data_IF_912326594791
#
_entry.id   IF_912326594791
#
_cell.length_a   1.000
_cell.length_b   1.000
_cell.length_c   1.000
_cell.angle_alpha   90.00
_cell.angle_beta   90.00
_cell.angle_gamma   90.00
#
_symmetry.space_group_name_H-M   'P 1'
#
loop_
_entity.id
_entity.type
_entity.pdbx_description
1 polymer ?
#
# COMPACT_ATOMS: atom_id res chain seq x y z
N UNK A 1 -35.90 -43.45 67.87
CA UNK A 1 -34.35 -44.31 67.64
C UNK A 1 -34.61 -44.08 66.40
N UNK A 2 -33.71 -43.27 65.25
CA UNK A 2 -32.43 -42.79 65.82
C UNK A 2 -31.24 -44.13 65.00
N UNK A 3 -29.79 -43.92 63.90
CA UNK A 3 -29.75 -42.76 63.98
C UNK A 3 -28.78 -42.64 62.49
N UNK A 4 -28.72 -41.73 61.99
CA UNK A 4 -27.00 -40.64 61.67
C UNK A 4 -25.58 -41.14 60.68
N UNK A 5 -25.51 -41.23 59.85
CA UNK A 5 -25.14 -40.24 59.46
C UNK A 5 -24.62 -39.83 57.68
N UNK A 6 -25.00 -39.80 56.95
CA UNK A 6 -23.37 -39.21 55.23
C UNK A 6 -23.71 -38.09 54.81
N UNK A 7 -23.10 -37.21 54.32
CA UNK A 7 -22.59 -36.22 53.27
C UNK A 7 -22.86 -36.65 51.48
N UNK A 8 -23.24 -36.10 50.36
CA UNK A 8 -22.61 -36.39 48.93
C UNK A 8 -21.37 -35.95 48.84
N UNK A 9 -20.36 -36.64 47.98
CA UNK A 9 -18.95 -36.15 47.46
C UNK A 9 -19.24 -36.35 45.82
N UNK A 10 -18.57 -35.91 44.76
CA UNK A 10 -17.97 -34.42 44.58
C UNK A 10 -17.68 -34.54 43.63
N UNK A 11 -17.74 -33.79 42.68
CA UNK A 11 -17.19 -33.01 41.42
C UNK A 11 -16.80 -33.79 40.35
N UNK A 12 -17.01 -34.35 38.83
CA UNK A 12 -16.82 -34.63 37.73
C UNK A 12 -16.93 -33.56 36.35
N UNK A 13 -16.22 -33.12 36.25
CA UNK A 13 -16.37 -31.73 35.47
C UNK A 13 -16.40 -32.36 33.50
N UNK A 14 -17.34 -32.54 32.98
CA UNK A 14 -16.77 -32.42 31.26
C UNK A 14 -17.99 -31.70 30.77
N UNK A 15 -17.17 -30.42 29.85
CA UNK A 15 -17.32 -29.47 29.39
C UNK A 15 -17.64 -30.14 27.73
N UNK A 16 -18.84 -29.81 27.57
CA UNK A 16 -19.47 -30.34 26.35
C UNK A 16 -19.67 -29.09 25.45
N UNK A 17 -18.61 -29.02 24.34
CA UNK A 17 -18.35 -28.30 23.38
C UNK A 17 -19.15 -28.45 22.15
N UNK A 18 -20.17 -27.34 22.10
CA UNK A 18 -21.20 -27.82 20.76
C UNK A 18 -19.86 -27.20 19.71
N UNK A 19 -19.88 -27.96 18.72
CA UNK A 19 -19.40 -28.05 17.32
C UNK A 19 -20.60 -27.58 16.25
N UNK A 20 -20.31 -26.28 16.15
CA UNK A 20 -21.43 -26.08 14.93
C UNK A 20 -21.04 -26.20 13.89
N UNK A 21 -21.81 -27.22 13.21
CA UNK A 21 -21.70 -27.57 11.61
C UNK A 21 -21.78 -26.58 10.78
N UNK A 22 -20.89 -26.22 10.07
CA UNK A 22 -21.06 -24.57 9.00
C UNK A 22 -21.56 -25.40 7.48
N UNK A 23 -22.87 -25.33 6.98
CA UNK A 23 -23.54 -25.57 6.39
C UNK A 23 -22.68 -25.52 4.98
N UNK A 24 -21.82 -26.87 4.82
CA UNK A 24 -20.89 -27.29 3.42
C UNK A 24 -21.92 -26.88 1.81
N UNK A 25 -23.29 -27.00 2.37
CA UNK A 25 -24.38 -26.73 0.99
C UNK A 25 -24.40 -25.59 0.32
N UNK A 26 -23.91 -24.34 1.49
CA UNK A 26 -23.59 -23.37 0.40
C UNK A 26 -22.58 -22.62 -0.23
N UNK A 27 -21.43 -23.63 0.39
CA UNK A 27 -20.21 -23.44 -0.49
C UNK A 27 -20.55 -23.90 -1.93
N UNK A 28 -21.02 -24.92 -2.13
CA UNK A 28 -21.51 -25.79 -3.22
C UNK A 28 -22.07 -24.74 -4.46
N UNK A 29 -22.06 -23.77 -4.41
CA UNK A 29 -22.24 -22.73 -5.23
C UNK A 29 -21.41 -21.55 -5.37
N UNK A 30 -20.69 -21.49 -4.58
CA UNK A 30 -19.71 -20.20 -4.55
C UNK A 30 -18.32 -21.18 -5.93
N UNK A 31 -18.46 -21.97 -5.73
CA UNK A 31 -17.50 -23.31 -6.85
C UNK A 31 -18.54 -23.08 -7.90
N UNK A 32 -18.34 -22.29 -8.41
CA UNK A 32 -19.54 -21.80 -9.91
C UNK A 32 -18.52 -21.38 -11.55
N UNK A 33 -17.39 -22.05 -11.30
CA UNK A 33 -16.70 -21.99 -12.69
C UNK A 33 -16.15 -20.98 -12.54
N UNK A 34 -14.93 -20.83 -11.97
CA UNK A 34 -13.51 -19.22 -11.76
C UNK A 34 -13.42 -19.59 -13.20
N UNK A 35 -13.99 -19.08 -14.63
CA UNK A 35 -13.52 -19.56 -15.95
C UNK A 35 -12.90 -18.31 -16.13
N UNK A 36 -11.93 -17.45 -15.35
CA UNK A 36 -10.89 -16.77 -15.32
C UNK A 36 -9.23 -17.02 -15.71
N UNK A 37 -8.68 -16.25 -16.64
CA UNK A 37 -7.69 -16.99 -17.35
C UNK A 37 -6.72 -17.13 -16.16
N UNK A 38 -5.42 -18.02 -16.62
CA UNK A 38 -4.49 -18.49 -15.74
C UNK A 38 -3.61 -17.21 -16.01
N UNK A 39 -3.26 -16.23 -15.87
CA UNK A 39 -2.42 -14.98 -15.67
C UNK A 39 -1.33 -15.37 -15.25
N UNK A 40 0.06 -15.09 -16.06
CA UNK A 40 1.40 -15.10 -14.99
C UNK A 40 1.78 -13.73 -14.49
N UNK A 41 1.33 -12.31 -14.72
CA UNK A 41 1.19 -11.27 -14.37
C UNK A 41 -0.11 -10.72 -14.25
N UNK A 42 -0.68 -9.99 -12.78
CA UNK A 42 -1.62 -8.91 -12.81
C UNK A 42 -1.14 -8.08 -12.23
N UNK A 43 -1.81 -6.79 -12.75
CA UNK A 43 -1.65 -5.45 -11.77
C UNK A 43 -2.81 -4.92 -10.87
N UNK A 44 -2.70 -4.67 -9.59
CA UNK A 44 -3.52 -4.13 -8.89
C UNK A 44 -4.42 -2.79 -8.89
N UNK A 45 -4.24 -1.98 -7.94
CA UNK A 45 -4.05 0.00 -8.22
C UNK A 45 -3.18 0.22 -7.89
N UNK A 46 -1.80 -0.34 -7.00
CA UNK A 46 -0.68 0.00 -6.50
C UNK A 46 0.57 -0.33 -7.48
N UNK A 47 1.17 -0.15 -7.17
CA UNK A 47 2.76 -0.49 -7.55
C UNK A 47 3.42 -2.00 -7.40
N UNK A 48 3.93 -2.64 -8.27
CA UNK A 48 4.18 -3.50 -8.82
C UNK A 48 3.36 -4.40 -9.49
N UNK A 49 3.53 -5.62 -9.07
CA UNK A 49 2.10 -6.79 -9.84
C UNK A 49 2.41 -7.92 -9.06
N UNK A 50 1.35 -8.86 -9.24
CA UNK A 50 1.32 -10.28 -8.94
C UNK A 50 1.67 -11.16 -9.55
N UNK A 51 2.68 -11.81 -9.89
CA UNK A 51 3.34 -12.76 -10.25
C UNK A 51 3.19 -14.23 -10.23
N UNK A 52 2.68 -15.30 -10.78
CA UNK A 52 2.19 -16.68 -10.86
C UNK A 52 3.22 -17.41 -11.47
N UNK A 53 3.82 -18.83 -11.07
CA UNK A 53 4.79 -18.98 -11.37
C UNK A 53 4.27 -20.75 -11.67
N UNK A 54 4.19 -21.40 -12.45
CA UNK A 54 3.64 -22.82 -12.84
C UNK A 54 4.33 -23.63 -12.63
N UNK A 55 5.67 -23.98 -12.00
CA UNK A 55 5.91 -25.41 -12.28
C UNK A 55 5.90 -26.92 -12.41
N UNK A 56 6.48 -27.45 -13.29
CA UNK A 56 6.35 -28.52 -14.21
C UNK A 56 5.96 -29.89 -13.11
N UNK A 57 6.52 -29.74 -12.03
CA UNK A 57 6.11 -30.79 -10.45
C UNK A 57 4.76 -31.07 -10.10
N UNK A 58 4.27 -29.43 -10.63
CA UNK A 58 2.48 -28.90 -9.80
C UNK A 58 2.69 -27.80 -8.62
N UNK A 59 1.59 -27.65 -8.36
CA UNK A 59 1.18 -26.56 -7.56
C UNK A 59 1.50 -24.99 -8.10
N UNK A 60 1.76 -24.03 -6.87
CA UNK A 60 1.85 -22.36 -7.83
C UNK A 60 2.95 -21.88 -7.02
N UNK A 61 3.80 -21.12 -7.41
CA UNK A 61 4.72 -19.99 -6.80
C UNK A 61 3.69 -19.06 -7.40
N UNK A 62 3.67 -18.18 -5.98
CA UNK A 62 2.76 -16.56 -6.22
C UNK A 62 3.69 -15.73 -5.24
N UNK A 63 3.42 -14.43 -5.71
CA UNK A 63 4.91 -13.52 -5.58
C UNK A 63 4.26 -11.96 -6.31
N UNK A 64 4.11 -11.12 -5.16
CA UNK A 64 3.56 -9.92 -5.44
C UNK A 64 5.15 -9.03 -5.66
N UNK A 65 5.44 -9.02 -6.39
CA UNK A 65 7.33 -8.25 -7.09
C UNK A 65 6.79 -6.76 -7.24
N UNK A 66 7.66 -6.30 -6.68
CA UNK A 66 8.12 -4.45 -7.22
C UNK A 66 8.31 -4.20 -9.05
N UNK A 67 8.33 -2.82 -9.09
CA UNK A 67 8.80 -2.60 -10.13
C UNK A 67 10.08 -3.40 -11.32
N UNK A 68 10.79 -2.84 -10.16
CA UNK A 68 12.39 -4.01 -9.91
C UNK A 68 12.76 -5.76 -10.31
N UNK A 69 11.78 -6.01 -9.20
CA UNK A 69 11.91 -7.59 -9.17
C UNK A 69 11.01 -7.70 -10.48
N UNK A 70 10.39 -7.51 -10.95
CA UNK A 70 9.96 -7.46 -12.32
C UNK A 70 10.86 -7.59 -13.51
N UNK A 71 11.89 -6.83 -13.61
CA UNK A 71 12.90 -6.20 -14.53
C UNK A 71 14.02 -7.76 -14.49
N UNK A 72 14.15 -8.11 -12.56
CA UNK A 72 15.13 -9.26 -12.67
C UNK A 72 14.11 -10.51 -13.00
N UNK A 73 12.93 -10.68 -13.04
CA UNK A 73 12.17 -11.94 -13.38
C UNK A 73 12.72 -12.26 -15.12
N UNK A 74 12.29 -10.78 -15.70
CA UNK A 74 12.33 -10.45 -17.03
C UNK A 74 11.20 -10.23 -17.70
N UNK A 75 10.13 -10.15 -16.56
CA UNK A 75 8.88 -9.60 -16.94
C UNK A 75 8.57 -8.16 -17.05
N UNK A 76 7.49 -7.57 -18.29
CA UNK A 76 7.06 -6.14 -18.90
C UNK A 76 6.23 -5.41 -17.47
N UNK A 77 6.81 -3.98 -17.17
CA UNK A 77 6.26 -3.85 -16.22
C UNK A 77 4.30 -3.61 -16.41
N UNK A 78 3.98 -3.13 -17.37
CA UNK A 78 3.44 -2.77 -18.13
C UNK A 78 2.17 -4.02 -18.58
N UNK A 79 2.80 -4.93 -19.00
CA UNK A 79 1.62 -6.02 -19.87
C UNK A 79 1.60 -7.29 -18.97
N UNK A 80 0.47 -7.69 -18.86
CA UNK A 80 -0.24 -9.08 -18.17
C UNK A 80 0.70 -10.21 -19.58
N UNK A 81 1.00 -11.04 -18.78
CA UNK A 81 1.64 -12.21 -19.59
C UNK A 81 0.77 -13.15 -18.59
N UNK A 82 1.31 -14.13 -19.74
CA UNK A 82 0.28 -15.75 -19.91
C UNK A 82 1.19 -16.15 -19.55
N UNK A 83 1.36 -17.66 -18.57
CA UNK A 83 2.44 -19.06 -18.70
C UNK A 83 2.88 -19.10 -19.99
N UNK A 84 3.87 -19.09 -19.83
CA UNK A 84 4.78 -19.90 -21.17
C UNK A 84 4.19 -21.55 -21.64
N UNK A 85 4.37 -21.97 -22.63
CA UNK A 85 3.76 -23.21 -23.18
C UNK A 85 5.13 -24.66 -23.13
N UNK A 86 5.83 -23.33 -22.23
CA UNK A 86 7.59 -24.42 -22.10
C UNK A 86 7.61 -24.71 -20.55
N UNK A 87 7.59 -25.90 -20.29
CA UNK A 87 7.95 -26.35 -18.66
C UNK A 87 9.22 -26.09 -18.34
N UNK A 88 10.03 -26.02 -18.89
CA UNK A 88 12.07 -25.52 -18.41
C UNK A 88 11.48 -23.68 -18.48
N UNK A 89 10.58 -22.76 -19.62
CA UNK A 89 10.88 -21.87 -18.96
C UNK A 89 9.95 -21.41 -17.59
N UNK A 90 9.06 -22.13 -17.53
CA UNK A 90 8.02 -21.78 -16.02
C UNK A 90 8.81 -22.25 -15.00
N UNK A 91 9.76 -23.46 -15.02
CA UNK A 91 10.41 -24.12 -13.70
C UNK A 91 12.34 -22.78 -13.78
N UNK A 92 12.34 -22.58 -14.96
CA UNK A 92 13.73 -21.38 -14.23
C UNK A 92 12.48 -20.02 -13.71
N UNK A 93 11.64 -19.72 -14.56
CA UNK A 93 11.25 -18.45 -13.66
C UNK A 93 10.74 -18.72 -12.17
N UNK A 94 10.19 -20.05 -11.80
CA UNK A 94 9.95 -20.22 -10.31
C UNK A 94 11.27 -20.68 -9.73
N UNK A 95 12.39 -21.08 -10.38
CA UNK A 95 13.75 -20.97 -9.71
C UNK A 95 14.15 -19.35 -9.60
N UNK A 96 14.02 -18.27 -10.07
CA UNK A 96 13.71 -17.21 -9.64
C UNK A 96 13.18 -16.53 -8.88
N UNK A 97 11.67 -16.66 -8.86
CA UNK A 97 10.60 -16.73 -7.66
C UNK A 97 11.00 -17.01 -6.68
N UNK A 98 11.43 -17.96 -6.05
CA UNK A 98 11.89 -18.35 -5.42
C UNK A 98 13.53 -17.66 -4.48
N UNK A 99 14.05 -17.01 -5.16
CA UNK A 99 15.23 -16.40 -4.75
C UNK A 99 14.76 -15.12 -4.12
N UNK A 100 13.47 -14.38 -4.67
CA UNK A 100 12.72 -13.34 -4.12
C UNK A 100 11.79 -13.95 -2.96
N UNK A 101 11.76 -15.32 -2.63
CA UNK A 101 10.62 -15.34 -1.78
C UNK A 101 9.33 -16.01 -1.39
N UNK A 102 9.35 -16.47 -2.91
CA UNK A 102 7.59 -16.63 -3.31
C UNK A 102 7.37 -17.54 -3.00
N UNK A 103 6.20 -17.74 -2.48
CA UNK A 103 5.07 -18.96 -1.52
C UNK A 103 4.80 -19.70 -2.56
N UNK A 104 4.73 -20.94 -1.97
CA UNK A 104 4.66 -22.27 -2.72
C UNK A 104 2.93 -23.09 -2.23
N UNK A 105 2.01 -23.01 -3.41
CA UNK A 105 0.78 -23.23 -3.15
C UNK A 105 0.68 -24.85 -3.52
N UNK A 106 0.23 -25.98 -3.05
CA UNK A 106 -0.46 -27.11 -3.79
C UNK A 106 -1.30 -27.23 -4.25
N UNK A 107 -2.40 -26.37 -4.19
CA UNK A 107 -3.27 -26.22 -5.50
C UNK A 107 -2.81 -25.91 -6.56
N UNK A 108 -3.31 -26.15 -7.75
CA UNK A 108 -3.37 -25.37 -9.00
C UNK A 108 -4.45 -24.54 -9.73
N UNK A 109 -5.29 -23.90 -8.45
CA UNK A 109 -6.20 -23.33 -8.90
C UNK A 109 -5.54 -21.62 -7.89
N UNK A 110 -5.34 -20.49 -8.52
CA UNK A 110 -5.52 -19.70 -8.00
C UNK A 110 -5.99 -18.86 -7.06
N UNK A 111 -7.55 -18.98 -7.55
CA UNK A 111 -8.67 -19.21 -7.00
C UNK A 111 -8.94 -19.72 -5.35
N UNK A 112 -8.05 -20.54 -5.01
CA UNK A 112 -7.46 -21.20 -3.85
C UNK A 112 -6.55 -19.78 -2.71
N UNK A 113 -6.07 -19.39 -3.78
CA UNK A 113 -5.34 -18.00 -2.54
C UNK A 113 -6.11 -16.55 -2.88
N UNK A 114 -6.68 -16.22 -3.78
CA UNK A 114 -8.13 -15.33 -3.74
C UNK A 114 -9.70 -15.58 -2.64
N UNK A 115 -9.96 -16.78 -2.41
CA UNK A 115 -11.06 -16.85 -1.80
C UNK A 115 -10.88 -16.65 -0.32
N UNK A 116 -9.28 -17.47 0.09
CA UNK A 116 -8.85 -17.54 1.73
C UNK A 116 -8.52 -15.53 2.08
N UNK A 117 -8.67 -14.54 0.65
CA UNK A 117 -7.98 -13.10 0.87
C UNK A 117 -9.51 -11.91 0.59
N UNK A 118 -10.86 -12.91 -0.18
CA UNK A 118 -12.10 -12.35 -0.28
C UNK A 118 -12.96 -12.12 0.76
N UNK A 119 -12.19 -12.44 2.04
CA UNK A 119 -13.16 -12.31 3.37
C UNK A 119 -13.67 -10.79 3.96
N UNK A 120 -15.17 -10.85 3.11
CA UNK A 120 -16.32 -9.73 3.64
C UNK A 120 -15.82 -8.35 3.79
N UNK A 121 -14.75 -7.88 3.55
CA UNK A 121 -14.79 -6.31 3.71
C UNK A 121 -15.08 -5.60 2.06
N UNK A 122 -16.13 -4.93 2.08
CA UNK A 122 -16.64 -4.27 1.65
C UNK A 122 -15.43 -2.75 1.45
N UNK A 123 -14.51 -2.86 0.71
CA UNK A 123 -13.76 -1.64 0.04
C UNK A 123 -15.03 -1.06 -0.86
N UNK A 124 -14.67 0.14 -0.47
CA UNK A 124 -15.55 1.09 -0.78
C UNK A 124 -15.57 1.63 -2.55
N UNK A 125 -16.17 1.07 -3.18
CA UNK A 125 -16.07 1.12 -4.85
C UNK A 125 -16.72 2.33 -5.18
N UNK A 126 -16.77 3.26 -4.05
CA UNK A 126 -16.96 5.17 -4.85
C UNK A 126 -15.31 5.73 -4.75
N UNK A 127 -14.09 5.07 -3.99
CA UNK A 127 -12.79 5.63 -4.08
C UNK A 127 -12.56 5.56 -5.07
N UNK A 128 -12.37 7.32 -5.35
CA UNK A 128 -11.61 7.55 -7.35
C UNK A 128 -10.14 7.30 -7.00
N UNK A 129 -9.34 6.46 -7.64
CA UNK A 129 -8.10 6.74 -8.09
C UNK A 129 -7.82 7.19 -9.03
N UNK A 130 -6.40 8.13 -8.45
CA UNK A 130 -6.03 9.54 -9.67
C UNK A 130 -4.85 8.75 -10.16
N UNK A 131 -4.65 9.06 -11.30
CA UNK A 131 -3.27 9.16 -11.93
C UNK A 131 -3.05 10.18 -12.68
N UNK A 132 -1.71 10.56 -11.98
CA UNK A 132 -1.19 12.06 -12.44
C UNK A 132 0.41 11.87 -13.58
N UNK A 133 1.05 12.15 -14.58
CA UNK A 133 2.24 12.62 -15.24
C UNK A 133 2.27 13.92 -15.41
N UNK A 134 3.43 14.72 -15.12
CA UNK A 134 3.86 16.11 -15.58
C UNK A 134 5.03 15.77 -16.82
N UNK A 135 4.86 16.79 -17.87
CA UNK A 135 5.56 16.44 -19.12
C UNK A 135 6.76 17.32 -18.65
N UNK A 136 8.61 16.77 -18.84
CA UNK A 136 9.58 17.70 -18.93
C UNK A 136 9.38 18.95 -19.68
N UNK A 137 7.96 19.43 -20.82
CA UNK A 137 8.19 20.29 -21.84
C UNK A 137 6.97 21.27 -21.71
N UNK A 138 6.10 21.07 -20.26
CA UNK A 138 4.92 21.27 -19.69
C UNK A 138 3.68 20.93 -20.44
N UNK A 139 3.15 20.88 -19.56
CA UNK A 139 1.49 20.21 -19.25
C UNK A 139 1.68 19.02 -18.59
N UNK A 140 0.30 18.38 -18.29
CA UNK A 140 0.05 17.31 -18.39
C UNK A 140 -0.73 16.20 -18.27
N UNK A 141 -0.34 14.75 -18.03
CA UNK A 141 -1.28 13.56 -18.36
C UNK A 141 -1.92 13.27 -17.30
N UNK A 142 -3.36 12.62 -17.44
CA UNK A 142 -4.35 12.91 -16.36
C UNK A 142 -5.36 11.43 -16.09
N UNK A 143 -5.75 10.71 -15.67
CA UNK A 143 -6.59 9.75 -16.07
C UNK A 143 -7.04 9.33 -14.14
N UNK A 144 -8.70 9.39 -14.48
CA UNK A 144 -9.20 9.16 -13.35
C UNK A 144 -10.32 7.65 -13.55
N UNK A 145 -10.74 7.27 -12.53
CA UNK A 145 -11.74 5.86 -12.50
C UNK A 145 -12.08 5.36 -10.78
N UNK A 146 -12.36 4.74 -10.75
CA UNK A 146 -13.13 3.98 -9.45
C UNK A 146 -12.23 3.02 -9.27
N UNK A 147 -12.30 2.39 -7.70
CA UNK A 147 -11.46 1.52 -7.30
C UNK A 147 -11.55 0.00 -8.10
N UNK A 148 -12.70 -0.23 -8.53
CA UNK A 148 -13.30 -1.47 -9.21
C UNK A 148 -13.02 -1.69 -10.73
N UNK A 149 -13.03 -0.82 -11.22
CA UNK A 149 -12.48 0.42 -12.81
C UNK A 149 -10.72 0.11 -12.91
N UNK A 150 -10.21 0.19 -11.74
CA UNK A 150 -8.80 0.43 -11.77
C UNK A 150 -8.10 -1.06 -11.48
N UNK A 151 -8.84 -2.30 -11.31
CA UNK A 151 -8.59 -3.61 -10.76
C UNK A 151 -9.02 -3.88 -11.87
N UNK A 152 -10.15 -3.78 -12.68
CA UNK A 152 -10.50 -4.88 -13.95
C UNK A 152 -9.70 -4.25 -14.59
N UNK A 153 -9.07 -2.94 -14.73
CA UNK A 153 -8.66 -2.51 -16.10
C UNK A 153 -6.82 -2.71 -15.91
N UNK A 154 -6.87 -3.31 -15.00
CA UNK A 154 -5.28 -3.53 -14.50
C UNK A 154 -4.79 -1.83 -14.20
N UNK A 155 -4.77 -0.80 -14.13
CA UNK A 155 -4.46 0.13 -14.21
C UNK A 155 -3.12 0.97 -13.17
N UNK A 156 -2.90 -0.13 -12.34
CA UNK A 156 -1.93 -0.22 -11.27
C UNK A 156 -0.38 0.18 -11.92
N UNK A 157 -0.26 -0.85 -12.97
CA UNK A 157 0.73 -0.77 -14.13
C UNK A 157 1.41 0.66 -14.49
N UNK A 158 0.35 2.22 -14.43
CA UNK A 158 0.72 3.24 -14.52
C UNK A 158 1.48 3.57 -13.60
N UNK A 159 2.19 2.97 -11.96
CA UNK A 159 2.92 3.01 -11.24
C UNK A 159 3.96 2.22 -10.90
N UNK A 160 4.01 1.16 -11.79
CA UNK A 160 5.53 1.18 -12.45
C UNK A 160 6.79 1.53 -13.46
N UNK A 161 6.03 2.98 -13.69
CA UNK A 161 6.73 3.70 -14.00
C UNK A 161 8.14 4.50 -13.39
N UNK A 162 9.23 4.28 -14.18
CA UNK A 162 10.17 4.60 -13.23
C UNK A 162 10.37 6.35 -13.50
N UNK A 163 10.25 6.85 -14.20
CA UNK A 163 10.46 8.19 -14.66
C UNK A 163 9.33 8.95 -15.46
N UNK A 164 9.00 10.02 -15.00
CA UNK A 164 7.47 10.57 -15.36
C UNK A 164 7.22 10.42 -16.58
N UNK A 165 7.90 10.70 -18.03
CA UNK A 165 7.59 10.63 -19.03
C UNK A 165 7.29 9.44 -19.58
N UNK A 166 8.01 8.00 -19.28
CA UNK A 166 7.14 6.89 -19.07
C UNK A 166 5.57 6.81 -18.42
N UNK A 167 5.73 7.33 -17.36
CA UNK A 167 4.53 7.59 -16.26
C UNK A 167 3.32 8.26 -17.61
N UNK A 168 4.02 9.46 -18.14
CA UNK A 168 2.77 10.24 -19.11
C UNK A 168 2.46 9.64 -20.22
N UNK A 169 3.34 8.45 -20.65
CA UNK A 169 2.71 7.81 -21.62
C UNK A 169 1.91 6.47 -21.49
N UNK A 170 2.02 6.24 -20.07
CA UNK A 170 1.66 4.89 -19.85
C UNK A 170 -0.26 5.98 -19.62
N UNK A 171 -0.50 6.89 -19.08
CA UNK A 171 -1.63 7.24 -18.85
C UNK A 171 -2.20 8.03 -20.31
N UNK A 172 -1.65 8.09 -21.02
CA UNK A 172 -2.20 8.33 -22.43
C UNK A 172 -2.24 6.86 -23.22
N UNK A 173 -1.76 6.07 -23.07
CA UNK A 173 -1.78 4.39 -23.83
C UNK A 173 -3.08 4.46 -22.77
N UNK A 174 -3.91 4.37 -22.16
CA UNK A 174 -4.91 3.51 -21.50
C UNK A 174 -5.71 4.85 -20.84
N UNK A 175 -5.68 5.93 -21.91
CA UNK A 175 -7.36 6.68 -22.09
C UNK A 175 -6.95 7.94 -21.45
N UNK A 176 -5.58 8.28 -20.70
CA UNK A 176 -5.96 9.42 -20.13
C UNK A 176 -6.31 11.00 -20.67
N UNK A 177 -6.53 12.12 -20.23
CA UNK A 177 -6.62 13.61 -21.19
C UNK A 177 -5.54 14.33 -20.78
N UNK A 178 -4.79 15.11 -21.39
CA UNK A 178 -3.91 15.70 -21.84
C UNK A 178 -4.13 17.17 -21.42
N UNK A 179 -3.73 17.93 -20.27
CA UNK A 179 -4.12 19.12 -20.47
C UNK A 179 -2.52 20.17 -20.50
N UNK A 180 -2.69 21.26 -21.28
CA UNK A 180 -1.99 22.65 -21.34
C UNK A 180 -1.29 23.01 -20.30
N UNK A 181 -2.47 24.06 -20.00
CA UNK A 181 -2.07 23.95 -18.50
C UNK A 181 -3.08 23.51 -17.30
N UNK A 182 -1.84 22.64 -16.38
CA UNK A 182 -2.03 21.70 -15.38
C UNK A 182 -3.40 22.54 -14.76
N UNK A 183 -3.58 23.50 -14.46
CA UNK A 183 -4.85 24.42 -13.83
C UNK A 183 -6.22 24.11 -14.51
N UNK A 184 -6.28 23.73 -15.90
CA UNK A 184 -7.20 23.29 -16.75
C UNK A 184 -7.78 22.02 -16.19
N UNK A 185 -6.83 21.04 -15.51
CA UNK A 185 -7.37 19.62 -14.98
C UNK A 185 -8.41 19.94 -13.72
N UNK A 186 -9.57 19.10 -13.73
CA UNK A 186 -10.64 19.43 -12.61
C UNK A 186 -10.21 18.49 -11.44
N UNK A 187 -8.94 17.43 -11.72
CA UNK A 187 -8.59 16.65 -11.22
C UNK A 187 -7.42 17.03 -10.08
N UNK A 188 -6.84 18.28 -10.45
CA UNK A 188 -6.00 19.13 -9.52
C UNK A 188 -6.68 20.19 -8.91
N UNK A 189 -7.28 20.19 -7.63
CA UNK A 189 -7.93 20.96 -6.84
C UNK A 189 -7.26 22.31 -6.68
N UNK A 190 -7.05 23.14 -7.30
CA UNK A 190 -6.58 24.55 -6.92
C UNK A 190 -7.61 25.85 -6.94
N UNK A 191 -8.76 25.11 -6.54
CA UNK A 191 -9.66 26.35 -6.14
C UNK A 191 -10.45 26.18 -4.72
N UNK A 192 -10.38 24.50 -4.09
CA UNK A 192 -10.88 24.40 -2.80
C UNK A 192 -10.13 25.23 -1.84
N UNK A 193 -10.76 25.08 -0.31
CA UNK A 193 -9.75 25.82 0.73
C UNK A 193 -8.87 24.14 1.02
N UNK A 194 -7.26 24.46 1.02
CA UNK A 194 -6.80 23.22 1.58
C UNK A 194 -7.63 22.80 2.87
N UNK A 195 -7.78 21.65 2.76
CA UNK A 195 -8.34 20.72 4.15
C UNK A 195 -7.43 21.25 5.32
N UNK A 196 -8.69 21.33 5.89
CA UNK A 196 -8.77 21.75 7.41
C UNK A 196 -7.88 20.80 8.84
N UNK A 197 -6.44 21.00 8.91
CA UNK A 197 -5.38 20.20 9.47
C UNK A 197 -6.23 19.64 10.75
N UNK A 198 -7.27 19.95 11.25
CA UNK A 198 -7.66 18.94 11.97
C UNK A 198 -8.73 17.85 11.52
N UNK A 199 -8.98 18.00 10.16
CA UNK A 199 -9.85 17.07 9.34
C UNK A 199 -8.67 16.33 8.93
N UNK A 200 -7.51 16.49 9.11
CA UNK A 200 -6.53 14.82 8.82
C UNK A 200 -5.91 14.22 9.42
N UNK A 201 -6.57 12.79 9.37
CA UNK A 201 -5.95 11.83 10.07
C UNK A 201 -4.58 11.31 10.04
N UNK A 202 -4.09 11.44 11.22
CA UNK A 202 -2.45 11.09 11.09
C UNK A 202 -2.43 9.57 11.91
N UNK A 203 -1.58 8.43 11.21
CA UNK A 203 -1.09 7.13 12.41
C UNK A 203 0.50 7.53 12.35
N UNK A 204 0.63 7.57 13.40
CA UNK A 204 2.06 7.44 14.16
C UNK A 204 2.37 6.06 14.27
N UNK A 205 3.21 5.20 13.82
CA UNK A 205 3.84 3.97 14.69
C UNK A 205 5.26 4.32 14.69
N UNK A 206 5.68 3.91 16.70
CA UNK A 206 7.05 3.93 16.95
C UNK A 206 7.34 3.52 18.29
N UNK A 207 8.94 2.83 18.45
CA UNK A 207 8.35 2.03 19.78
C UNK A 207 8.54 3.17 20.83
N UNK A 208 9.38 3.75 20.89
CA UNK A 208 9.45 5.04 22.26
C UNK A 208 8.23 6.01 22.56
N UNK A 209 7.76 5.72 23.71
CA UNK A 209 6.68 6.48 24.22
C UNK A 209 6.92 8.11 24.35
N UNK A 210 8.27 8.23 24.44
CA UNK A 210 8.74 9.85 24.52
C UNK A 210 8.59 10.29 22.52
N UNK A 211 9.11 9.71 21.75
CA UNK A 211 9.32 10.22 20.31
C UNK A 211 7.38 9.97 20.09
N UNK A 212 6.73 9.33 20.46
CA UNK A 212 5.19 9.06 19.89
C UNK A 212 4.62 10.47 20.70
N UNK A 213 4.81 10.52 21.58
CA UNK A 213 4.52 12.27 22.57
C UNK A 213 5.25 13.41 21.87
N UNK A 214 6.25 13.61 21.47
CA UNK A 214 7.01 14.66 20.76
C UNK A 214 6.11 14.73 19.41
N UNK A 215 5.91 13.81 18.56
CA UNK A 215 5.54 13.43 17.45
C UNK A 215 3.99 14.09 17.63
N UNK A 216 3.11 13.56 18.41
CA UNK A 216 1.89 14.13 18.93
C UNK A 216 1.68 15.71 18.95
N UNK A 217 2.57 16.00 19.63
CA UNK A 217 3.11 17.27 20.60
C UNK A 217 3.41 18.44 19.05
N UNK A 218 3.88 17.83 18.05
CA UNK A 218 4.21 18.85 16.75
C UNK A 218 2.95 18.47 16.18
N UNK A 219 2.26 17.50 16.10
CA UNK A 219 1.35 17.84 15.04
C UNK A 219 0.32 18.54 15.64
N UNK A 220 -0.03 18.60 16.76
CA UNK A 220 -0.95 19.03 17.55
C UNK A 220 -0.77 20.89 17.66
N UNK A 221 0.38 21.23 17.59
CA UNK A 221 0.63 22.74 17.46
C UNK A 221 0.65 23.38 16.01
N UNK A 222 0.96 22.21 15.04
CA UNK A 222 0.75 22.07 13.15
C UNK A 222 -1.05 22.38 13.27
N UNK A 223 -1.84 21.77 14.30
CA UNK A 223 -3.19 22.11 13.86
C UNK A 223 -3.99 20.74 13.39
N UNK A 224 -2.84 19.47 13.27
CA UNK A 224 -3.59 18.64 13.14
C UNK A 224 -3.86 17.77 14.68
N UNK A 225 -5.52 17.97 14.61
CA UNK A 225 -5.75 17.35 16.18
C UNK A 225 -6.40 15.85 15.94
N UNK A 226 -6.75 15.38 15.15
CA UNK A 226 -6.97 14.05 14.94
C UNK A 226 -5.58 12.72 14.56
N UNK A 227 -4.89 12.75 15.80
CA UNK A 227 -3.34 11.60 15.21
C UNK A 227 -4.01 10.57 16.44
N UNK A 228 -3.46 9.03 16.01
CA UNK A 228 -3.22 7.78 15.94
C UNK A 228 -1.62 7.95 16.35
N UNK A 229 -1.63 7.47 17.85
CA UNK A 229 -0.35 6.55 18.00
C UNK A 229 -0.21 5.66 18.49
N UNK A 230 1.18 4.43 17.70
CA UNK A 230 0.89 2.87 17.94
C UNK A 230 2.29 2.42 18.36
N UNK A 231 2.34 1.67 19.38
CA UNK A 231 3.50 1.18 19.77
C UNK A 231 4.44 -0.09 18.84
N UNK A 232 3.96 -0.74 17.45
CA UNK A 232 4.53 -1.22 17.15
C UNK A 232 4.00 -1.52 15.77
N UNK A 233 4.77 -1.66 14.42
CA UNK A 233 3.59 -2.26 13.25
C UNK A 233 2.84 -3.01 13.19
N UNK A 234 2.36 -3.63 14.08
CA UNK A 234 1.27 -4.93 14.05
C UNK A 234 -0.10 -4.12 14.90
N UNK A 235 0.03 -3.00 15.79
CA UNK A 235 -0.82 -2.27 15.65
C UNK A 235 -1.49 -1.00 14.47
N UNK A 236 0.07 -1.07 14.35
CA UNK A 236 -0.28 0.07 12.63
C UNK A 236 -1.86 -0.67 11.84
N UNK A 237 -1.12 -2.14 11.74
CA UNK A 237 -2.23 -3.08 10.81
C UNK A 237 -3.64 -3.08 11.44
N UNK A 238 -3.42 -3.26 12.84
CA UNK A 238 -4.86 -2.95 13.60
C UNK A 238 -5.76 -2.29 13.10
N UNK A 239 -5.16 -0.93 13.69
CA UNK A 239 -5.90 0.44 12.92
C UNK A 239 -6.45 0.56 11.70
N UNK A 240 -5.89 0.02 10.64
CA UNK A 240 -6.25 -0.60 9.71
C UNK A 240 -7.56 -1.52 9.16
N UNK A 241 -7.01 -2.24 10.39
CA UNK A 241 -8.43 -3.16 9.75
C UNK A 241 -9.81 -2.49 10.51
N UNK A 242 -9.89 -1.80 11.36
CA UNK A 242 -10.41 -1.13 12.48
C UNK A 242 -11.46 -0.17 10.95
N UNK A 243 -10.61 0.63 10.88
CA UNK A 243 -11.23 1.60 10.03
C UNK A 243 -12.02 0.78 8.76
N UNK A 244 -11.26 -0.31 8.85
CA UNK A 244 -11.75 -1.15 6.70
C UNK A 244 -13.21 -1.68 7.73
N UNK A 245 -13.75 -2.45 8.96
CA UNK A 245 -14.57 -2.92 9.61
C UNK A 245 -15.53 -1.92 10.11
N UNK A 246 -15.58 -1.07 10.45
CA UNK A 246 -16.02 0.14 11.13
C UNK A 246 -15.93 1.46 10.72
N UNK A 247 -17.49 2.24 9.64
CA UNK A 247 -17.59 3.10 9.19
C UNK A 247 -17.83 4.66 10.19
N UNK A 248 -17.47 4.31 11.92
CA UNK A 248 -17.16 5.07 12.94
C UNK A 248 -15.54 5.49 12.99
N UNK A 249 -15.13 4.48 12.30
CA UNK A 249 -13.58 4.73 12.51
C UNK A 249 -13.14 5.11 11.00
N UNK A 250 -11.98 6.56 11.43
CA UNK A 250 -11.61 6.83 10.03
C UNK A 250 -10.47 6.17 9.60
N UNK A 251 -10.11 6.09 8.27
CA UNK A 251 -8.81 5.45 7.43
C UNK A 251 -7.57 6.40 8.11
N UNK A 252 -6.52 6.56 8.04
CA UNK A 252 -5.42 7.77 7.91
C UNK A 252 -5.30 7.92 6.35
N UNK A 253 -5.31 9.53 6.55
CA UNK A 253 -5.11 10.27 5.51
C UNK A 253 -3.38 10.04 4.93
N UNK A 254 -2.62 9.94 5.73
CA UNK A 254 -1.06 9.22 6.05
C UNK A 254 -0.81 8.70 7.69
N UNK A 255 0.40 7.68 6.93
CA UNK A 255 1.12 7.02 8.05
C UNK A 255 2.11 7.04 8.51
N UNK A 256 2.69 7.44 9.10
CA UNK A 256 4.50 7.61 9.54
C UNK A 256 4.79 6.32 10.67
N UNK A 257 5.85 5.85 9.70
CA UNK A 257 6.32 4.75 11.06
C UNK A 257 7.78 4.40 10.74
N UNK A 258 8.38 4.25 12.38
CA UNK A 258 9.60 3.95 12.38
C UNK A 258 10.00 2.69 12.08
N UNK A 259 11.59 3.10 11.17
CA UNK A 259 11.97 1.59 10.90
C UNK A 259 12.43 0.70 12.29
N UNK A 260 12.55 0.52 13.53
CA UNK A 260 13.44 -0.23 14.09
C UNK A 260 12.77 -0.97 15.53
N UNK A 261 11.24 -0.64 15.18
CA UNK A 261 10.29 -1.47 16.11
C UNK A 261 10.51 -2.60 16.05
N UNK A 262 10.09 -2.85 17.58
CA UNK A 262 9.71 -4.48 18.24
C UNK A 262 8.81 -4.97 17.58
N UNK A 263 8.65 -6.10 17.56
CA UNK A 263 7.35 -7.57 17.53
C UNK A 263 7.35 -7.26 15.70
N UNK A 264 7.32 -5.82 14.81
CA UNK A 264 7.20 -5.87 13.23
C UNK A 264 7.62 -4.72 12.79
N UNK A 265 9.15 -4.63 12.26
CA UNK A 265 9.79 -3.56 11.87
C UNK A 265 9.02 -2.52 10.76
N UNK A 266 9.02 -1.51 10.60
CA UNK A 266 8.42 -0.46 10.00
C UNK A 266 8.34 -0.94 8.22
N UNK A 267 9.63 -1.58 7.66
CA UNK A 267 9.66 -2.04 6.56
C UNK A 267 8.62 -3.77 5.92
N UNK A 268 8.44 -4.46 7.50
CA UNK A 268 7.92 -5.32 6.97
C UNK A 268 5.98 -5.01 7.06
N UNK A 269 5.96 -3.93 8.13
CA UNK A 269 4.77 -3.35 8.26
C UNK A 269 4.58 -2.64 6.64
N UNK A 270 5.07 -1.99 6.43
CA UNK A 270 4.59 -1.05 4.79
C UNK A 270 4.37 -2.24 4.05
N UNK A 271 5.44 -3.51 3.72
CA UNK A 271 5.24 -4.51 3.11
C UNK A 271 3.92 -5.04 2.85
N UNK A 272 3.43 -5.57 3.64
CA UNK A 272 2.24 -5.91 4.35
C UNK A 272 1.18 -5.13 3.69
N UNK A 273 1.35 -3.42 4.70
CA UNK A 273 0.20 -2.81 3.60
C UNK A 273 0.41 -2.30 1.99
N UNK A 274 1.18 -3.14 1.15
CA UNK A 274 1.10 -2.89 -0.05
C UNK A 274 1.09 -4.18 -0.97
N UNK A 275 1.48 -5.22 -0.15
CA UNK A 275 2.01 -6.63 -1.04
C UNK A 275 0.74 -7.76 0.03
N UNK A 276 0.30 -7.25 0.77
CA UNK A 276 -1.11 -8.09 1.65
C UNK A 276 -2.34 -8.16 1.66
N UNK A 277 -3.32 -8.45 1.22
CA UNK A 277 -4.70 -7.89 1.36
C UNK A 277 -5.31 -8.77 3.07
N UNK A 278 -5.93 -7.97 3.33
CA UNK A 278 -7.09 -6.86 2.39
C UNK A 278 -6.13 -5.64 2.72
N UNK A 279 -5.08 -4.98 3.39
CA UNK A 279 -4.38 -4.22 3.51
C UNK A 279 -4.20 -3.12 2.54
N UNK A 280 -3.59 -4.27 1.19
CA UNK A 280 -3.21 -3.58 -0.35
C UNK A 280 -4.84 -2.73 -1.06
N UNK A 281 -5.77 -2.95 0.09
CA UNK A 281 -6.99 -2.13 -0.75
C UNK A 281 -7.00 -0.83 0.32
N UNK A 282 -6.78 -1.54 1.74
CA UNK A 282 -7.48 -0.34 2.66
C UNK A 282 -6.64 0.73 2.56
N UNK A 283 -5.64 0.84 2.57
CA UNK A 283 -4.27 1.59 2.40
C UNK A 283 -3.67 2.14 1.15
N UNK A 284 -3.82 1.34 0.25
CA UNK A 284 -2.46 1.20 -0.79
C UNK A 284 -2.23 2.61 -1.54
N UNK A 285 -2.82 3.26 -1.45
CA UNK A 285 -3.27 4.94 -1.69
C UNK A 285 -2.71 6.01 -0.67
N UNK A 286 -2.62 5.53 0.61
CA UNK A 286 -2.43 6.26 1.54
C UNK A 286 -0.64 6.21 1.75
N UNK A 287 -0.41 7.44 1.75
CA UNK A 287 0.92 7.66 2.17
C UNK A 287 1.79 7.09 3.22
N UNK A 288 2.84 6.18 3.28
CA UNK A 288 3.28 5.71 4.05
C UNK A 288 4.93 6.73 4.05
N UNK A 289 5.22 7.13 5.13
CA UNK A 289 6.35 7.96 5.47
C UNK A 289 7.53 6.73 6.46
N UNK A 290 8.23 7.09 5.68
CA UNK A 290 9.19 6.10 7.07
C UNK A 290 10.30 7.11 7.73
N UNK A 291 9.93 7.36 8.92
CA UNK A 291 11.39 7.98 10.06
C UNK A 291 12.63 6.66 10.35
N UNK A 292 13.53 7.70 10.49
CA UNK A 292 15.32 6.62 10.04
C UNK A 292 15.57 7.50 11.44
N UNK A 293 16.88 7.21 12.08
CA UNK A 293 17.57 7.71 12.59
C UNK A 293 18.94 8.28 11.58
N UNK A 294 20.00 9.03 11.73
CA UNK A 294 20.81 9.66 10.99
C UNK A 294 22.18 9.02 10.60
N UNK A 295 21.92 8.15 11.72
CA UNK A 295 23.55 7.50 12.17
C UNK A 295 23.33 6.20 10.78
N UNK A 296 22.85 5.62 10.14
CA UNK A 296 22.15 4.83 9.12
C UNK A 296 22.36 5.21 7.50
N UNK A 297 23.64 5.94 7.43
CA UNK A 297 23.74 7.43 6.04
C UNK A 297 24.13 6.58 4.78
N UNK A 298 24.66 5.59 4.70
CA UNK A 298 25.34 5.02 3.67
C UNK A 298 24.58 4.04 2.77
N UNK A 299 24.21 3.29 3.04
CA UNK A 299 23.15 1.83 2.58
C UNK A 299 22.66 2.71 1.42
N UNK A 300 23.17 2.23 0.15
CA UNK A 300 22.47 2.16 -1.19
C UNK A 300 21.09 1.09 -0.99
N UNK A 301 21.43 0.40 -0.21
CA UNK A 301 20.41 -0.80 -0.66
C UNK A 301 19.15 -0.15 0.83
N UNK A 302 19.28 0.22 1.12
CA UNK A 302 17.91 1.26 2.03
C UNK A 302 17.36 1.96 0.83
N UNK A 303 17.69 3.24 -0.01
CA UNK A 303 16.73 3.45 -1.44
C UNK A 303 15.89 2.49 -1.83
N UNK A 304 16.97 1.54 -1.90
CA UNK A 304 16.24 0.09 -2.59
C UNK A 304 15.13 -0.44 -2.14
N UNK A 305 15.82 -0.72 -1.10
CA UNK A 305 14.27 -1.12 0.20
C UNK A 305 13.22 -0.47 0.30
N UNK A 306 13.32 1.09 0.40
CA UNK A 306 12.02 2.01 0.51
C UNK A 306 11.43 1.83 -0.92
N UNK A 307 12.02 1.75 -1.69
CA UNK A 307 11.45 1.72 -3.29
C UNK A 307 10.82 0.38 -3.36
N UNK A 308 11.06 -0.63 -3.47
CA UNK A 308 10.51 -2.49 -3.41
C UNK A 308 9.21 -2.12 -2.65
N UNK A 309 9.52 -1.36 -1.73
CA UNK A 309 8.36 -1.32 -1.00
C UNK A 309 7.19 -0.41 -0.93
N UNK A 310 7.65 0.63 -1.93
CA UNK A 310 6.59 1.79 -1.75
C UNK A 310 6.26 2.84 -0.83
N UNK A 311 7.66 3.04 -0.38
CA UNK A 311 8.05 3.81 1.01
C UNK A 311 8.01 5.30 0.17
N UNK A 312 7.44 6.53 1.11
CA UNK A 312 8.14 7.79 0.93
C UNK A 312 9.33 7.81 1.86
N UNK A 313 10.81 8.00 1.95
CA UNK A 313 11.60 7.91 2.90
C UNK A 313 11.73 8.84 3.15
N UNK A 314 11.71 9.88 4.60
CA UNK A 314 12.60 10.93 5.42
C UNK A 314 13.60 10.26 6.91
N UNK A 315 14.36 11.68 6.76
CA UNK A 315 15.16 11.41 7.77
C UNK A 315 15.43 12.39 9.05
N UNK A 316 14.62 12.00 9.68
CA UNK A 316 14.46 13.37 11.01
C UNK A 316 14.32 12.37 12.25
N UNK A 317 15.03 11.52 12.61
CA UNK A 317 15.22 11.89 14.16
C UNK A 317 16.61 13.12 14.84
N UNK A 318 16.32 13.57 15.51
CA UNK A 318 14.42 13.96 16.00
C UNK A 318 13.93 14.72 15.36
N UNK A 319 12.19 14.60 15.20
CA UNK A 319 11.10 15.41 14.29
C UNK A 319 11.75 16.29 14.46
N UNK A 320 11.97 17.09 12.91
CA UNK A 320 11.70 18.64 13.06
C UNK A 320 10.15 18.98 12.51
N UNK A 321 10.08 20.32 13.46
CA UNK A 321 8.59 20.55 13.01
C UNK A 321 8.37 20.93 11.86
N UNK A 322 9.56 21.93 11.04
CA UNK A 322 9.43 22.70 9.68
C UNK A 322 9.37 21.08 8.45
N UNK A 323 9.88 20.30 8.86
CA UNK A 323 10.13 19.10 7.48
C UNK A 323 9.28 17.82 8.06
N UNK A 324 8.36 17.91 9.08
CA UNK A 324 7.18 17.25 9.45
C UNK A 324 5.65 17.85 8.90
N UNK A 325 5.94 19.51 9.11
CA UNK A 325 5.30 20.60 8.29
C UNK A 325 5.08 20.27 6.73
N UNK A 326 6.09 20.71 5.98
CA UNK A 326 6.54 20.63 4.89
C UNK A 326 5.91 19.25 4.17
N UNK A 327 6.38 18.07 4.65
CA UNK A 327 5.47 17.13 4.44
C UNK A 327 4.37 16.55 4.58
N UNK A 328 3.99 16.94 5.52
CA UNK A 328 2.22 16.83 5.42
C UNK A 328 1.30 17.77 4.73
N UNK A 329 2.25 19.12 4.34
CA UNK A 329 1.73 20.05 3.60
C UNK A 329 1.73 19.65 2.00
N UNK A 330 2.81 18.62 1.82
CA UNK A 330 3.06 18.27 0.80
C UNK A 330 2.10 17.21 0.38
N UNK A 331 2.05 16.03 1.26
CA UNK A 331 1.57 15.04 0.83
C UNK A 331 -0.27 14.78 0.92
N UNK A 332 -0.32 15.15 1.70
CA UNK A 332 -1.91 15.68 2.29
C UNK A 332 -2.97 16.90 1.88
N UNK A 333 -2.32 17.99 1.98
CA UNK A 333 -2.75 19.39 2.05
C UNK A 333 -3.01 19.91 0.65
N UNK A 334 -1.42 19.82 -0.26
CA UNK A 334 -1.65 20.07 -1.60
C UNK A 334 -2.38 19.04 -2.28
N UNK A 335 -2.76 17.74 -2.13
CA UNK A 335 -3.40 17.02 -2.98
C UNK A 335 -2.83 16.03 -3.74
N UNK A 336 -1.09 15.90 -3.70
CA UNK A 336 -0.29 15.45 -4.14
C UNK A 336 0.02 14.24 -4.17
N UNK A 337 -1.17 13.10 -4.11
CA UNK A 337 -0.76 11.84 -4.06
C UNK A 337 -0.10 11.43 -5.65
N UNK A 338 0.82 10.75 -5.40
CA UNK A 338 1.93 10.20 -6.34
C UNK A 338 2.74 11.18 -6.74
N UNK A 339 3.77 11.67 -6.70
CA UNK A 339 4.59 12.80 -7.16
C UNK A 339 5.83 12.60 -6.65
N UNK A 340 6.59 11.60 -6.79
CA UNK A 340 8.02 11.47 -6.56
C UNK A 340 8.70 12.49 -7.31
N UNK A 341 9.19 14.00 -6.73
CA UNK A 341 10.23 14.09 -6.80
C UNK A 341 11.27 14.25 -6.68
N UNK A 342 12.56 14.08 -7.17
CA UNK A 342 13.81 13.96 -6.87
C UNK A 342 13.83 15.62 -6.21
N UNK A 343 14.76 15.88 -5.15
CA UNK A 343 15.07 17.01 -4.84
C UNK A 343 15.58 18.02 -5.34
N UNK A 344 16.25 17.71 -6.30
CA UNK A 344 17.64 17.91 -6.88
C UNK A 344 17.06 18.53 -8.54
N UNK A 345 15.52 19.33 -8.32
CA UNK A 345 14.86 19.92 -9.87
C UNK A 345 13.87 20.82 -9.37
N UNK A 346 14.05 21.88 -7.76
CA UNK A 346 12.63 22.80 -7.27
C UNK A 346 13.67 24.09 -7.28
N UNK A 347 14.96 23.96 -6.71
CA UNK A 347 15.97 25.12 -6.85
C UNK A 347 16.52 26.20 -8.29
N UNK A 348 16.26 25.87 -9.07
CA UNK A 348 16.39 26.33 -10.11
C UNK A 348 15.23 27.33 -11.16
N UNK A 349 14.31 27.25 -10.46
CA UNK A 349 12.97 27.60 -10.79
C UNK A 349 12.60 29.23 -10.32
N UNK A 350 13.95 29.20 -9.58
CA UNK A 350 13.28 30.57 -8.58
C UNK A 350 14.45 31.65 -8.59
N UNK A 351 14.96 32.27 -9.36
CA UNK A 351 16.10 33.25 -9.69
C UNK A 351 16.04 33.82 -10.97
N UNK A 352 15.15 34.71 -11.65
CA UNK A 352 15.08 35.44 -12.69
C UNK A 352 14.04 36.04 -12.55
N UNK A 353 13.75 37.07 -11.80
CA UNK A 353 13.31 38.39 -12.32
C UNK A 353 13.77 39.66 -11.18
N UNK A 354 14.46 40.46 -11.93
CA UNK A 354 14.21 42.21 -11.84
C UNK A 354 15.37 42.94 -11.22
N UNK A 355 16.57 43.10 -11.86
CA UNK A 355 17.15 44.39 -12.25
C UNK A 355 17.58 44.75 -13.24
N UNK A 356 16.78 45.35 -13.76
CA UNK A 356 16.73 46.60 -14.42
C UNK A 356 17.15 47.78 -13.24
N UNK A 357 18.13 48.89 -13.89
CA UNK A 357 18.13 50.18 -13.15
C UNK A 357 18.97 51.22 -13.89
N UNK A 358 18.16 52.27 -14.06
CA UNK A 358 18.47 52.89 -15.15
C UNK A 358 19.84 54.58 -14.73
N UNK A 359 20.83 54.43 -15.06
CA UNK A 359 22.15 55.60 -15.40
C UNK A 359 23.01 55.22 -16.80
#
# INVERSE_FOLDING_TARGET
MGSSISLPSSVGDQEETEERELDVRGLGQILHECNRPRLRVRFGSNAGAMVNGFPSKGGVYELYCSPMELEFLGLDRFETALPSSDPAEEDALCAKMRLLGAEWWPSSDPACGEASHSIGLRSPLDDMVRFIGVTSQGGMWALTTNASDCYEKQLGRINNAMDMEEKCRQIERLGGTFYADPRECPLLDFKSPVPERAAIHVLVADDDASDRAVARSLLDRLGFSHVTTVGNGMEALDILLAAANDRSQRKPDIIFLDTDMPVMDGFECARIMRRKDPYTFICGNVPIIVMQDPTTQEDRKYRERCFDVGIVSFRTRPIQEKELERTLVRYVLNGRARIWLSESSVEDAGQDQGMMQEA
#
